data_IF_190742108905
#
_entry.id   IF_190742108905
#
_cell.length_a   1.000
_cell.length_b   1.000
_cell.length_c   1.000
_cell.angle_alpha   90.00
_cell.angle_beta   90.00
_cell.angle_gamma   90.00
#
_symmetry.space_group_name_H-M   'P 1'
#
loop_
_entity.id
_entity.type
_entity.pdbx_description
1 polymer ?
#
# COMPACT_ATOMS: atom_id res chain seq x y z
N UNK A 1 11.77 18.54 -13.62
CA UNK A 1 11.66 16.64 -13.20
C UNK A 1 10.79 16.29 -12.07
N UNK A 2 9.77 16.09 -12.09
CA UNK A 2 9.29 15.77 -10.60
C UNK A 2 9.91 13.66 -10.77
N UNK A 3 10.70 13.56 -9.60
CA UNK A 3 11.35 12.28 -9.19
C UNK A 3 9.83 11.40 -8.83
N UNK A 4 10.06 10.69 -9.23
CA UNK A 4 9.19 9.50 -8.74
C UNK A 4 9.77 8.64 -7.97
N UNK A 5 9.93 8.90 -7.10
CA UNK A 5 10.38 7.65 -5.96
C UNK A 5 9.61 6.86 -5.98
N UNK A 6 9.71 5.45 -7.36
CA UNK A 6 8.91 4.10 -6.57
C UNK A 6 9.65 3.81 -5.52
N UNK A 7 8.81 3.89 -4.31
CA UNK A 7 8.75 3.00 -2.91
C UNK A 7 8.54 1.71 -2.99
N UNK A 8 9.43 0.77 -2.81
CA UNK A 8 9.40 -0.80 -2.59
C UNK A 8 8.83 -0.88 -0.89
N UNK A 9 8.24 -1.84 -0.54
CA UNK A 9 8.14 -2.34 0.56
C UNK A 9 9.55 -2.85 1.41
N UNK A 10 9.76 -2.13 2.53
CA UNK A 10 11.00 -2.58 3.25
C UNK A 10 10.39 -4.05 4.43
N UNK A 11 11.18 -4.13 5.23
CA UNK A 11 11.35 -5.47 6.27
C UNK A 11 10.53 -4.83 7.18
N UNK A 12 9.98 -3.91 7.68
CA UNK A 12 9.49 -3.56 8.80
C UNK A 12 7.99 -3.45 7.76
N UNK A 13 7.45 -3.02 6.33
CA UNK A 13 6.25 -2.49 6.15
C UNK A 13 5.89 -4.49 5.88
N UNK A 14 6.86 -5.40 5.17
CA UNK A 14 6.67 -6.83 5.77
C UNK A 14 5.95 -7.29 6.98
N UNK A 15 6.41 -7.03 8.08
CA UNK A 15 6.24 -7.48 9.09
C UNK A 15 5.11 -6.59 9.51
N UNK A 16 4.57 -5.93 9.62
CA UNK A 16 3.20 -5.08 9.15
C UNK A 16 2.42 -5.63 8.56
N UNK A 17 2.26 -5.79 7.35
CA UNK A 17 1.28 -6.70 6.63
C UNK A 17 1.12 -7.85 7.06
N UNK A 18 2.16 -8.74 7.08
CA UNK A 18 1.93 -10.02 7.89
C UNK A 18 1.30 -10.22 9.34
N UNK A 19 1.30 -9.39 10.51
CA UNK A 19 0.57 -8.69 11.23
C UNK A 19 -1.11 -9.00 10.61
N UNK A 20 -1.40 -7.64 10.23
CA UNK A 20 -2.41 -7.42 9.45
C UNK A 20 -3.16 -9.01 8.92
N UNK A 21 -2.02 -9.57 8.20
CA UNK A 21 -2.77 -10.73 7.51
C UNK A 21 -3.16 -11.89 8.49
N UNK A 22 -2.51 -12.13 9.60
CA UNK A 22 -2.67 -13.02 11.14
C UNK A 22 -3.96 -12.35 11.49
N UNK A 23 -4.50 -10.88 11.54
CA UNK A 23 -5.39 -10.62 11.93
C UNK A 23 -6.64 -10.43 11.24
N UNK A 24 -6.80 -11.47 10.15
CA UNK A 24 -7.46 -11.81 9.53
C UNK A 24 -7.94 -10.39 8.35
N UNK A 25 -7.00 -9.52 8.32
CA UNK A 25 -6.96 -8.53 6.93
C UNK A 25 -6.63 -9.36 5.88
N UNK A 26 -7.06 -9.09 4.83
CA UNK A 26 -6.88 -9.84 2.77
C UNK A 26 -5.32 -9.14 3.14
N UNK A 27 -4.62 -10.11 2.24
CA UNK A 27 -3.00 -10.28 1.96
C UNK A 27 -2.93 -8.47 1.37
N UNK A 28 -3.88 -8.53 -0.19
CA UNK A 28 -4.04 -6.86 -0.66
C UNK A 28 -3.89 -5.89 0.15
N UNK A 29 -4.86 -5.80 1.46
CA UNK A 29 -5.41 -4.35 2.15
C UNK A 29 -4.16 -4.66 3.00
N UNK A 30 -3.96 -6.00 3.76
CA UNK A 30 -2.31 -5.84 4.47
C UNK A 30 -1.50 -5.13 3.99
N UNK A 31 -0.69 -5.62 2.71
CA UNK A 31 0.61 -4.41 2.29
C UNK A 31 0.03 -3.59 1.76
N UNK A 32 -1.55 -2.59 1.69
CA UNK A 32 -1.61 -1.22 1.13
C UNK A 32 -1.43 -0.41 2.32
N UNK A 33 -2.07 -1.27 3.61
CA UNK A 33 -1.63 -0.58 4.75
C UNK A 33 -0.13 -0.12 5.08
N UNK A 34 0.05 -1.23 4.96
CA UNK A 34 1.77 -1.06 5.39
C UNK A 34 2.46 0.17 4.61
N UNK A 35 1.72 0.01 3.34
CA UNK A 35 2.62 0.93 2.85
C UNK A 35 2.34 2.09 2.62
N UNK A 36 1.14 2.63 3.16
CA UNK A 36 0.28 3.97 3.77
C UNK A 36 0.80 4.46 4.49
N UNK A 37 1.12 3.64 5.66
CA UNK A 37 1.27 3.88 6.92
C UNK A 37 3.15 4.68 7.13
N UNK A 38 4.16 4.12 6.07
CA UNK A 38 5.17 4.87 6.25
C UNK A 38 5.25 6.31 5.41
N UNK A 39 4.27 6.67 4.49
CA UNK A 39 4.09 7.17 3.04
C UNK A 39 3.15 8.54 3.78
N UNK A 40 3.79 9.96 3.43
CA UNK A 40 3.05 11.32 4.13
C UNK A 40 1.70 10.99 3.04
N UNK A 41 2.32 11.10 1.49
CA UNK A 41 0.99 11.08 0.28
C UNK A 41 1.82 9.95 -0.51
N UNK A 42 0.84 9.79 -1.14
CA UNK A 42 0.51 8.41 -2.26
C UNK A 42 0.20 7.95 -3.27
N UNK A 43 0.33 8.45 -4.67
CA UNK A 43 -0.63 8.74 -5.71
C UNK A 43 -1.23 7.10 -5.72
N UNK A 44 -2.33 7.59 -6.57
CA UNK A 44 -3.26 6.55 -7.64
C UNK A 44 -2.60 5.38 -8.16
N UNK A 45 -1.48 5.96 -8.24
CA UNK A 45 -0.72 5.20 -9.69
C UNK A 45 0.28 4.07 -8.50
N UNK A 46 0.53 4.56 -7.84
CA UNK A 46 1.27 3.70 -7.14
C UNK A 46 0.63 2.31 -6.40
N UNK A 47 -0.41 2.67 -5.63
CA UNK A 47 -1.68 2.22 -5.00
C UNK A 47 -1.93 0.81 -6.06
N UNK A 48 -2.17 1.28 -7.41
CA UNK A 48 -2.42 -0.33 -8.80
C UNK A 48 -1.47 -0.74 -8.73
N UNK A 49 -0.36 -0.60 -8.85
CA UNK A 49 1.08 -0.87 -9.07
C UNK A 49 1.43 -2.00 -7.64
N UNK A 50 1.57 -1.42 -6.42
CA UNK A 50 2.53 -1.97 -5.45
C UNK A 50 1.60 -2.46 -4.53
N UNK A 51 0.04 -2.23 -4.73
CA UNK A 51 -0.92 -2.82 -3.57
C UNK A 51 -1.83 -4.02 -4.18
N UNK A 52 -1.81 -3.88 -5.91
CA UNK A 52 -2.20 -4.80 -6.83
C UNK A 52 -3.84 -4.08 -6.86
N UNK A 53 -4.10 -2.83 -6.59
CA UNK A 53 -5.53 -2.19 -6.68
C UNK A 53 -5.60 -2.05 -7.70
N UNK A 54 -7.02 -2.44 -8.16
CA UNK A 54 -7.64 -1.56 -9.49
C UNK A 54 -8.35 -0.31 -9.28
N UNK A 55 -8.55 0.86 -10.27
CA UNK A 55 -9.26 1.90 -9.79
C UNK A 55 -10.38 2.00 -9.11
N UNK A 56 -11.46 1.15 -8.63
CA UNK A 56 -12.63 1.45 -7.68
C UNK A 56 -12.00 1.29 -6.77
N UNK A 57 -11.04 0.47 -5.92
CA UNK A 57 -10.38 0.30 -5.04
C UNK A 57 -9.61 1.45 -4.74
N UNK A 58 -8.77 2.00 -5.61
CA UNK A 58 -8.17 2.99 -5.16
C UNK A 58 -8.88 4.05 -5.20
N UNK A 59 -9.92 4.16 -5.73
CA UNK A 59 -11.12 5.28 -5.33
C UNK A 59 -11.17 5.58 -4.11
N UNK A 60 -11.78 4.03 -3.55
CA UNK A 60 -11.78 4.05 -2.07
C UNK A 60 -10.88 4.41 -1.26
N UNK A 61 -9.65 4.11 -1.50
CA UNK A 61 -8.34 3.97 -0.26
C UNK A 61 -8.52 5.83 -0.64
N UNK A 62 -8.22 6.68 -1.47
CA UNK A 62 -8.15 7.70 -1.79
C UNK A 62 -9.17 8.89 -1.03
N UNK A 63 -9.93 8.48 -0.63
CA UNK A 63 -11.20 9.75 -0.51
C UNK A 63 -11.66 9.55 0.99
#
# INVERSE_FOLDING_TARGET
MKSLTIRQLDEKDEEIADALISLGISRNVARILSYLQSSKEVKSVELEREAGLRQPEVSFAVR
#
